data_IF_332715407808
#
_entry.id   IF_332715407808
#
_cell.length_a   1.000
_cell.length_b   1.000
_cell.length_c   1.000
_cell.angle_alpha   90.00
_cell.angle_beta   90.00
_cell.angle_gamma   90.00
#
_symmetry.space_group_name_H-M   'P 1'
#
loop_
_entity.id
_entity.type
_entity.pdbx_description
1 polymer ?
#
# COMPACT_ATOMS: atom_id res chain seq x y z
N UNK A 1 -0.99 -15.66 12.34
CA UNK A 1 -1.01 -14.25 11.54
C UNK A 1 -2.06 -13.85 11.92
N UNK A 2 -3.33 -14.67 12.43
CA UNK A 2 -4.61 -13.73 12.84
C UNK A 2 -5.02 -12.95 13.98
N UNK A 3 -3.78 -13.84 14.92
CA UNK A 3 -4.01 -13.33 16.85
C UNK A 3 -3.10 -11.86 16.36
N UNK A 4 -2.01 -12.14 15.65
CA UNK A 4 -1.00 -11.07 15.53
C UNK A 4 -1.74 -9.76 15.15
N UNK A 5 -2.59 -9.89 13.96
CA UNK A 5 -3.68 -8.81 13.21
C UNK A 5 -4.28 -8.28 14.04
N UNK A 6 -5.17 -8.84 15.17
CA UNK A 6 -6.36 -8.98 16.12
C UNK A 6 -5.25 -7.98 17.02
N UNK A 7 -4.23 -8.52 17.65
CA UNK A 7 -3.38 -7.58 18.57
C UNK A 7 -2.99 -6.14 17.75
N UNK A 8 -2.62 -5.65 17.09
CA UNK A 8 -1.78 -5.01 16.21
C UNK A 8 -3.35 -4.24 16.50
N UNK A 9 -4.79 -4.20 15.98
CA UNK A 9 -5.42 -3.66 15.86
C UNK A 9 -5.72 -3.19 17.20
N UNK A 10 -5.75 -3.63 17.82
CA UNK A 10 -6.04 -2.99 19.41
C UNK A 10 -5.39 -2.66 20.18
N UNK A 11 -4.12 -2.92 19.99
CA UNK A 11 -2.72 -2.34 21.04
C UNK A 11 -1.63 -1.68 20.11
N UNK A 12 -1.36 -1.71 18.43
CA UNK A 12 -0.57 -1.36 17.87
C UNK A 12 -0.77 0.07 17.62
N UNK A 13 0.23 1.03 17.70
CA UNK A 13 0.39 2.63 17.82
C UNK A 13 0.04 2.90 15.93
N UNK A 14 -0.81 4.30 16.31
CA UNK A 14 -1.29 5.17 15.27
C UNK A 14 0.00 5.00 13.87
N UNK A 15 -0.78 4.70 12.60
CA UNK A 15 -0.37 4.40 11.21
C UNK A 15 0.85 3.43 11.38
N UNK A 16 1.23 2.47 12.65
CA UNK A 16 2.03 1.27 12.82
C UNK A 16 2.26 0.64 11.09
N UNK A 17 3.44 0.09 10.99
CA UNK A 17 3.40 -0.76 10.01
C UNK A 17 4.50 -2.21 10.29
N UNK A 18 3.67 -3.28 9.70
CA UNK A 18 4.57 -4.33 10.10
C UNK A 18 4.36 -4.87 8.15
N UNK A 19 5.80 -5.85 8.84
CA UNK A 19 5.96 -6.58 7.73
C UNK A 19 5.85 -7.66 7.07
N UNK A 20 5.76 -7.82 5.93
CA UNK A 20 5.45 -9.79 5.90
C UNK A 20 6.97 -10.20 4.99
N UNK A 21 6.54 -11.40 5.18
CA UNK A 21 7.59 -12.11 4.35
C UNK A 21 7.91 -11.70 2.66
N UNK A 22 6.54 -11.15 2.10
CA UNK A 22 7.05 -10.53 0.91
C UNK A 22 7.62 -8.85 1.05
N UNK A 23 8.50 -8.73 0.35
CA UNK A 23 9.32 -7.26 0.57
C UNK A 23 8.12 -6.65 -0.52
N UNK A 24 7.65 -5.49 0.11
CA UNK A 24 7.12 -4.37 -0.49
C UNK A 24 5.59 -4.27 -0.21
N UNK A 25 5.34 -5.32 0.55
CA UNK A 25 4.10 -5.94 1.21
C UNK A 25 4.07 -5.54 2.93
N UNK A 26 3.15 -4.72 2.92
CA UNK A 26 2.76 -4.12 4.95
C UNK A 26 1.72 -4.26 5.22
N UNK A 27 1.36 -4.72 6.51
CA UNK A 27 0.10 -4.15 6.93
C UNK A 27 0.20 -2.80 7.92
N UNK A 28 -0.63 -2.04 7.60
CA UNK A 28 -0.66 -1.21 8.27
C UNK A 28 -2.13 -0.92 9.39
N UNK A 29 -2.11 -0.30 10.40
CA UNK A 29 -2.70 0.12 11.25
C UNK A 29 -3.10 1.45 10.91
N UNK A 30 -4.86 1.57 10.31
CA UNK A 30 -5.10 3.40 10.16
C UNK A 30 -6.06 3.52 11.73
N UNK A 31 -5.38 4.19 12.23
CA UNK A 31 -6.29 4.77 13.98
C UNK A 31 -7.97 5.44 13.02
N UNK A 32 -8.78 5.35 14.07
CA UNK A 32 -9.85 5.43 13.69
C UNK A 32 -10.10 7.26 13.69
N UNK A 33 -11.20 7.40 12.66
CA UNK A 33 -11.52 9.16 12.79
C UNK A 33 -12.72 9.31 13.16
N UNK A 34 -13.44 10.30 13.05
CA UNK A 34 -14.70 10.74 13.40
C UNK A 34 -15.63 9.82 12.48
N UNK A 35 -15.55 9.43 11.62
CA UNK A 35 -16.84 8.41 10.60
C UNK A 35 -16.31 7.24 10.43
N UNK A 36 -14.99 6.73 11.02
CA UNK A 36 -14.83 5.38 11.22
C UNK A 36 -13.98 4.99 11.96
N UNK A 37 -14.03 3.94 13.03
CA UNK A 37 -13.11 3.08 13.50
C UNK A 37 -11.63 2.60 13.02
N UNK A 38 -10.88 2.39 14.23
CA UNK A 38 -9.28 2.08 13.68
C UNK A 38 -9.74 0.24 12.99
N UNK A 39 -9.04 0.07 11.50
CA UNK A 39 -8.79 -0.78 10.81
C UNK A 39 -7.17 -1.53 10.51
N UNK A 40 -6.93 -2.34 10.24
CA UNK A 40 -5.84 -2.79 9.19
C UNK A 40 -6.42 -2.63 7.72
N UNK A 41 -4.97 -2.36 7.20
CA UNK A 41 -5.16 -2.27 5.35
C UNK A 41 -3.66 -2.74 5.01
N UNK A 42 -3.62 -3.39 3.47
CA UNK A 42 -2.74 -4.02 2.98
C UNK A 42 -1.91 -2.62 2.71
N UNK A 43 -0.69 -2.23 2.80
CA UNK A 43 0.08 -0.79 2.06
C UNK A 43 0.67 -1.96 1.31
N UNK A 44 0.71 -1.82 -0.39
CA UNK A 44 1.95 -2.12 -1.77
C UNK A 44 2.74 -0.89 -1.71
N UNK A 45 4.11 -0.88 -1.53
CA UNK A 45 4.74 -0.02 -1.57
C UNK A 45 6.41 -0.96 -2.27
N UNK A 46 6.79 0.05 -3.62
CA UNK A 46 7.68 -0.88 -4.14
C UNK A 46 8.70 -0.35 -3.59
N UNK A 47 9.90 -1.76 -3.11
CA UNK A 47 11.33 -1.48 -2.82
C UNK A 47 12.39 -0.83 -4.21
N UNK A 48 13.20 -0.06 -3.34
CA UNK A 48 14.22 0.43 -4.18
C UNK A 48 15.66 -0.60 -4.28
N UNK A 49 16.51 -0.12 -4.79
CA UNK A 49 17.66 -0.65 -5.05
C UNK A 49 18.58 -0.61 -3.74
N UNK A 50 18.52 -0.16 -2.98
CA UNK A 50 18.68 0.50 -1.15
C UNK A 50 17.75 -0.59 -0.25
N UNK A 51 16.71 -1.12 -0.57
CA UNK A 51 15.94 -2.30 -0.01
C UNK A 51 15.47 -1.67 0.82
N UNK A 52 14.42 -0.81 0.47
CA UNK A 52 13.67 0.82 1.53
C UNK A 52 12.33 0.98 0.27
N UNK A 53 11.30 1.34 1.38
CA UNK A 53 10.27 1.29 0.20
C UNK A 53 10.35 2.74 -0.26
N UNK A 54 9.69 2.85 -1.71
CA UNK A 54 10.09 4.41 -2.78
C UNK A 54 9.31 5.00 -1.95
N UNK A 55 8.12 5.00 -1.20
CA UNK A 55 7.22 6.22 -0.66
C UNK A 55 6.83 5.86 0.74
N UNK A 56 6.81 7.38 1.25
CA UNK A 56 6.50 7.60 2.71
C UNK A 56 5.40 6.64 3.39
N UNK A 57 4.44 6.74 2.06
CA UNK A 57 3.11 5.87 2.25
C UNK A 57 3.11 5.14 1.15
N UNK A 58 2.68 4.19 0.92
CA UNK A 58 2.60 3.35 -0.34
C UNK A 58 1.35 3.34 -0.66
N UNK A 59 0.32 2.25 -1.37
CA UNK A 59 -0.94 2.33 -1.99
C UNK A 59 -1.83 1.71 -0.74
N UNK A 60 -2.34 2.17 0.26
CA UNK A 60 -3.19 1.51 1.26
C UNK A 60 -4.74 0.53 0.27
N UNK A 61 -4.79 -0.25 0.23
CA UNK A 61 -5.84 -1.45 0.08
C UNK A 61 -6.54 -2.04 1.45
N UNK A 62 -7.95 -1.74 1.35
CA UNK A 62 -8.50 -1.97 2.40
C UNK A 62 -9.69 -3.48 2.38
N UNK A 63 -9.65 -3.55 1.19
CA UNK A 63 -10.42 -5.01 1.13
C UNK A 63 -10.28 -5.49 -0.36
N UNK A 64 -10.70 -6.54 -0.76
CA UNK A 64 -10.30 -6.94 -2.10
C UNK A 64 -11.76 -6.37 -3.06
N UNK A 65 -12.38 -5.89 -2.71
CA UNK A 65 -12.78 -5.07 -4.14
C UNK A 65 -11.85 -3.91 -4.52
N UNK A 66 -11.49 -3.29 -3.56
CA UNK A 66 -10.14 -2.06 -3.87
C UNK A 66 -9.30 -2.94 -4.55
N UNK A 67 -8.44 -3.97 -3.77
CA UNK A 67 -7.79 -4.72 -4.08
C UNK A 67 -7.92 -4.98 -5.94
N UNK A 68 -9.17 -5.27 -6.33
CA UNK A 68 -9.57 -5.87 -8.03
C UNK A 68 -9.62 -4.57 -8.96
N UNK A 69 -10.46 -3.93 -8.14
CA UNK A 69 -10.33 -2.14 -8.83
C UNK A 69 -8.88 -1.58 -9.51
N UNK A 70 -7.98 -1.66 -8.33
CA UNK A 70 -6.55 -1.33 -8.42
C UNK A 70 -6.18 -2.25 -9.57
N UNK A 71 -6.08 -3.81 -8.87
CA UNK A 71 -5.40 -4.70 -10.35
C UNK A 71 -6.19 -4.52 -11.81
N UNK A 72 -7.35 -4.31 -12.19
CA UNK A 72 -7.85 -3.80 -12.79
C UNK A 72 -7.49 -2.40 -13.80
N UNK A 73 -7.10 -1.11 -13.06
CA UNK A 73 -6.90 -0.28 -13.62
C UNK A 73 -5.08 -0.11 -13.98
N UNK A 74 -4.21 -0.95 -12.93
CA UNK A 74 -3.31 -1.08 -13.44
C UNK A 74 -2.79 -2.11 -14.61
N UNK A 75 -3.70 -3.02 -15.31
CA UNK A 75 -4.03 -3.75 -15.93
C UNK A 75 -4.40 -3.37 -17.56
N UNK A 76 -4.52 -1.81 -17.23
CA UNK A 76 -5.10 -1.07 -18.94
C UNK A 76 -3.27 -0.57 -19.62
N UNK A 77 -3.09 -0.67 -20.63
CA UNK A 77 -2.11 -0.21 -21.26
C UNK A 77 -2.31 1.01 -21.31
N UNK A 78 -3.06 1.98 -21.20
CA UNK A 78 -2.85 3.59 -21.30
C UNK A 78 -2.00 4.14 -19.98
N UNK A 79 -2.38 3.26 -18.84
CA UNK A 79 -1.19 3.50 -17.86
C UNK A 79 0.26 3.87 -18.50
N UNK A 80 0.84 2.64 -18.94
CA UNK A 80 2.45 2.62 -19.61
C UNK A 80 2.61 3.45 -20.19
N UNK A 81 1.60 3.92 -21.67
CA UNK A 81 1.74 4.86 -22.36
C UNK A 81 2.07 5.61 -21.96
N UNK A 82 1.02 6.28 -20.61
CA UNK A 82 1.19 7.65 -19.83
C UNK A 82 2.54 7.70 -19.36
N UNK A 83 3.11 6.71 -18.38
CA UNK A 83 4.38 6.62 -18.11
C UNK A 83 5.70 6.52 -19.07
N UNK A 84 5.42 6.31 -20.28
CA UNK A 84 6.78 6.19 -20.51
C UNK A 84 6.40 7.50 -21.34
N UNK A 85 5.11 8.36 -21.54
CA UNK A 85 5.46 9.73 -22.34
C UNK A 85 5.86 10.67 -21.60
N UNK A 86 5.92 10.61 -20.10
CA UNK A 86 6.18 11.17 -18.98
C UNK A 86 7.76 11.23 -18.71
N UNK A 87 8.25 9.99 -18.75
CA UNK A 87 9.36 10.04 -18.56
C UNK A 87 10.41 10.66 -19.98
N UNK A 88 9.78 10.26 -21.39
CA UNK A 88 10.17 11.09 -22.24
C UNK A 88 10.66 12.47 -22.17
N UNK A 89 9.71 13.55 -21.37
CA UNK A 89 9.64 14.78 -21.09
C UNK A 89 11.14 15.09 -20.59
N UNK A 90 11.28 14.15 -19.43
CA UNK A 90 12.28 14.80 -18.20
C UNK A 90 13.86 14.09 -18.89
N UNK A 91 13.68 13.98 -20.13
CA UNK A 91 15.15 13.66 -20.51
C UNK A 91 15.61 14.59 -22.06
N UNK A 92 14.74 15.79 -21.65
CA UNK A 92 14.89 17.15 -22.92
C UNK A 92 15.43 17.89 -22.03
#
# INVERSE_FOLDING_TARGET
>A
MEASLRDMLKHGRKFERMGTDVPGIYIRKIPPSVIEEAYLAVEINPIGKDGLPTNKIGIIIRNTEQLSAIRAILSESKVDEIVQAIEGLDQS
#
